data_IF_026074692678
#
_entry.id   IF_026074692678
#
_cell.length_a   1.000
_cell.length_b   1.000
_cell.length_c   1.000
_cell.angle_alpha   90.00
_cell.angle_beta   90.00
_cell.angle_gamma   90.00
#
_symmetry.space_group_name_H-M   'P 1'
#
loop_
_entity.id
_entity.type
_entity.pdbx_description
1 polymer ?
#
# COMPACT_ATOMS: atom_id res chain seq x y z
N UNK A 1 11.57 13.14 -120.08
CA UNK A 1 10.42 12.77 -119.74
C UNK A 1 10.52 11.08 -119.14
N UNK A 2 10.87 10.17 -118.10
CA UNK A 2 9.70 10.55 -116.90
C UNK A 2 10.66 10.72 -115.78
N UNK A 3 11.75 10.31 -115.52
CA UNK A 3 12.72 10.54 -114.05
C UNK A 3 12.67 11.36 -113.26
N UNK A 4 12.44 12.58 -113.81
CA UNK A 4 11.82 13.49 -112.82
C UNK A 4 10.69 13.92 -111.75
N UNK A 5 9.71 13.06 -112.04
CA UNK A 5 8.49 13.25 -112.03
C UNK A 5 8.35 11.98 -111.08
N UNK A 6 9.07 10.90 -110.96
CA UNK A 6 9.42 9.83 -110.46
C UNK A 6 10.46 9.77 -108.92
N UNK A 7 11.39 10.35 -109.51
CA UNK A 7 12.36 10.57 -107.95
C UNK A 7 11.96 11.89 -106.95
N UNK A 8 10.76 13.06 -108.04
CA UNK A 8 10.15 13.65 -106.48
C UNK A 8 9.09 12.88 -106.11
N UNK A 9 8.50 11.98 -106.71
CA UNK A 9 7.08 11.08 -105.56
C UNK A 9 7.89 10.21 -104.86
N UNK A 10 8.77 9.48 -104.98
CA UNK A 10 9.66 8.82 -104.13
C UNK A 10 10.35 9.35 -103.19
N UNK A 11 11.06 10.18 -102.94
CA UNK A 11 11.55 11.17 -102.31
C UNK A 11 10.18 11.89 -101.44
N UNK A 12 9.04 12.25 -101.96
CA UNK A 12 7.74 12.54 -101.11
C UNK A 12 7.42 11.00 -100.39
N UNK A 13 7.34 10.16 -100.87
CA UNK A 13 6.73 9.01 -100.12
C UNK A 13 7.63 9.01 -99.13
N UNK A 14 9.17 8.77 -99.15
CA UNK A 14 9.84 8.22 -98.30
C UNK A 14 9.75 9.40 -97.05
N UNK A 15 9.44 10.92 -97.36
CA UNK A 15 9.40 11.82 -96.14
C UNK A 15 8.01 11.90 -95.68
N UNK A 16 7.31 11.30 -96.13
CA UNK A 16 6.12 10.69 -95.81
C UNK A 16 6.22 10.02 -94.47
N UNK A 17 6.99 8.57 -94.91
CA UNK A 17 6.84 7.44 -94.25
C UNK A 17 8.13 7.79 -92.99
N UNK A 18 8.71 9.06 -93.27
CA UNK A 18 9.54 9.25 -92.10
C UNK A 18 9.04 9.59 -90.86
N UNK A 19 8.02 10.55 -91.19
CA UNK A 19 7.25 11.95 -90.43
C UNK A 19 6.48 10.82 -89.92
N UNK A 20 5.62 9.85 -90.29
CA UNK A 20 4.87 8.95 -90.10
C UNK A 20 5.24 8.26 -89.01
N UNK A 21 7.06 7.40 -89.33
CA UNK A 21 7.42 6.80 -88.21
C UNK A 21 7.83 7.68 -87.46
N UNK A 22 7.95 9.00 -87.56
CA UNK A 22 8.45 9.72 -86.35
C UNK A 22 7.17 9.65 -85.29
N UNK A 23 5.92 10.03 -85.90
CA UNK A 23 4.57 10.29 -84.93
C UNK A 23 4.02 8.97 -84.33
N UNK A 24 4.33 7.71 -84.90
CA UNK A 24 4.25 6.47 -84.44
C UNK A 24 5.30 6.48 -83.37
N UNK A 25 6.56 6.42 -83.42
CA UNK A 25 7.57 6.39 -82.21
C UNK A 25 6.85 7.56 -81.39
N UNK A 26 6.59 8.37 -81.64
CA UNK A 26 6.51 9.68 -80.25
C UNK A 26 4.96 9.19 -79.63
N UNK A 27 4.00 8.32 -80.45
CA UNK A 27 3.08 7.60 -79.38
C UNK A 27 3.49 6.75 -78.81
N UNK A 28 4.53 5.54 -78.91
CA UNK A 28 4.63 4.77 -78.56
C UNK A 28 5.38 4.92 -77.02
N UNK A 29 6.36 5.99 -77.50
CA UNK A 29 7.33 6.64 -76.06
C UNK A 29 6.15 7.13 -75.63
N UNK A 30 5.11 8.07 -75.83
CA UNK A 30 4.25 8.62 -74.40
C UNK A 30 3.49 7.57 -74.06
N UNK A 31 3.20 6.31 -74.54
CA UNK A 31 2.48 5.36 -73.96
C UNK A 31 3.34 4.86 -72.76
N UNK A 32 4.51 4.47 -73.44
CA UNK A 32 5.58 3.89 -72.55
C UNK A 32 5.76 5.00 -71.39
N UNK A 33 5.99 5.66 -71.33
CA UNK A 33 6.12 6.89 -70.50
C UNK A 33 5.21 7.15 -69.10
N UNK A 34 3.61 6.99 -70.17
CA UNK A 34 2.41 6.94 -69.44
C UNK A 34 2.31 5.38 -68.56
N UNK A 35 2.72 4.82 -69.24
CA UNK A 35 2.49 3.38 -68.25
C UNK A 35 3.29 3.26 -67.25
N UNK A 36 5.28 3.86 -67.64
CA UNK A 36 6.07 3.66 -66.71
C UNK A 36 5.89 4.56 -65.02
N UNK A 37 5.03 5.53 -65.88
CA UNK A 37 4.76 6.13 -65.13
C UNK A 37 3.19 5.92 -63.89
N UNK A 38 2.24 5.48 -64.57
CA UNK A 38 1.07 4.55 -63.45
C UNK A 38 1.62 3.49 -62.74
N UNK A 39 2.73 2.40 -63.27
CA UNK A 39 3.74 1.81 -62.52
C UNK A 39 3.90 2.59 -60.47
N UNK A 40 4.84 3.45 -61.21
CA UNK A 40 5.22 4.23 -60.44
C UNK A 40 4.11 4.82 -59.25
N UNK A 41 2.89 5.47 -59.52
CA UNK A 41 1.70 5.56 -59.38
C UNK A 41 1.25 4.54 -58.06
N UNK A 42 1.09 3.65 -58.62
CA UNK A 42 0.21 2.34 -58.33
C UNK A 42 1.14 2.03 -57.08
N UNK A 43 2.94 1.83 -56.98
CA UNK A 43 3.57 1.68 -56.41
C UNK A 43 3.46 2.49 -54.66
N UNK A 44 3.48 3.90 -55.24
CA UNK A 44 2.85 4.77 -54.02
C UNK A 44 1.75 4.48 -53.09
N UNK A 45 0.50 4.37 -54.56
CA UNK A 45 -1.29 3.58 -53.55
C UNK A 45 -0.59 2.46 -52.82
N UNK A 46 0.14 1.55 -52.91
CA UNK A 46 0.27 0.28 -52.56
C UNK A 46 0.76 0.41 -51.01
N UNK A 47 2.04 1.44 -51.04
CA UNK A 47 2.65 1.85 -49.76
C UNK A 47 1.56 2.97 -49.03
N UNK A 48 0.71 3.69 -49.77
CA UNK A 48 0.24 4.75 -48.43
C UNK A 48 -1.24 3.56 -48.30
N UNK A 49 -1.51 2.55 -48.62
CA UNK A 49 -2.25 1.94 -48.09
C UNK A 49 -2.05 0.97 -46.97
N UNK A 50 -0.49 0.53 -46.95
CA UNK A 50 0.28 -0.41 -46.06
C UNK A 50 0.23 0.50 -44.90
N UNK A 51 0.56 1.89 -45.17
CA UNK A 51 1.13 2.88 -44.50
C UNK A 51 -0.10 2.88 -43.10
N UNK A 52 -1.67 3.20 -44.11
CA UNK A 52 -2.63 3.87 -43.19
C UNK A 52 -3.01 2.26 -42.79
N UNK A 53 -2.55 0.98 -42.76
CA UNK A 53 -3.30 -0.45 -42.23
C UNK A 53 -1.99 -0.46 -40.85
N UNK A 54 -0.69 0.00 -41.51
CA UNK A 54 -0.14 0.01 -39.75
C UNK A 54 -0.93 1.04 -38.77
N UNK A 55 -0.71 2.43 -39.63
CA UNK A 55 -1.50 3.03 -38.62
C UNK A 55 -2.52 2.85 -37.76
N UNK A 56 -3.55 2.42 -38.34
CA UNK A 56 -5.08 2.03 -37.53
C UNK A 56 -4.82 0.36 -37.23
N UNK A 57 -3.49 -0.40 -37.03
CA UNK A 57 -3.60 -1.37 -36.06
C UNK A 57 -2.94 -1.01 -34.75
N UNK A 58 -1.69 0.27 -34.79
CA UNK A 58 -1.05 0.98 -34.05
C UNK A 58 -2.02 1.98 -33.09
N UNK A 59 -3.20 2.59 -33.71
CA UNK A 59 -4.56 3.01 -32.94
C UNK A 59 -5.42 2.05 -32.69
N UNK A 60 -5.42 1.05 -32.90
CA UNK A 60 -6.53 -0.01 -32.44
C UNK A 60 -5.65 -0.83 -31.32
N UNK A 61 -4.17 -1.13 -31.20
CA UNK A 61 -3.28 -1.45 -30.03
C UNK A 61 -3.64 -0.64 -28.94
N UNK A 62 -3.08 0.72 -29.38
CA UNK A 62 -3.40 1.71 -28.07
C UNK A 62 -4.88 1.65 -27.47
N UNK A 63 -6.21 1.85 -28.43
CA UNK A 63 -7.11 1.42 -27.52
C UNK A 63 -7.40 0.50 -26.87
N UNK A 64 -6.71 -0.46 -27.56
CA UNK A 64 -6.94 -2.10 -26.89
C UNK A 64 -6.51 -2.01 -25.24
N UNK A 65 -5.10 -1.74 -25.46
CA UNK A 65 -3.86 -1.48 -24.35
C UNK A 65 -5.01 -0.04 -23.14
N UNK A 66 -5.48 0.72 -23.56
CA UNK A 66 -6.49 1.83 -22.59
C UNK A 66 -7.81 1.33 -22.23
N UNK A 67 -8.29 -0.12 -23.29
CA UNK A 67 -9.59 -0.84 -22.53
C UNK A 67 -9.52 -1.68 -21.56
N UNK A 68 -7.78 -2.41 -22.05
CA UNK A 68 -7.58 -3.29 -20.79
C UNK A 68 -7.30 -3.09 -20.08
N UNK A 69 -6.51 -1.43 -19.48
CA UNK A 69 -6.18 -0.53 -18.39
C UNK A 69 -7.40 -0.47 -17.71
N UNK A 70 -8.62 0.39 -18.71
CA UNK A 70 -10.13 0.81 -17.70
C UNK A 70 -10.54 -0.89 -17.25
N UNK A 71 -10.74 -1.62 -17.60
CA UNK A 71 -11.54 -3.27 -17.61
C UNK A 71 -10.65 -3.66 -16.23
N UNK A 72 -9.97 -3.47 -15.50
CA UNK A 72 -9.02 -3.49 -14.49
C UNK A 72 -9.34 -2.60 -13.14
N UNK A 73 -9.53 -1.33 -13.46
CA UNK A 73 -10.13 -1.07 -12.25
C UNK A 73 -11.89 -1.28 -11.90
N UNK A 74 -11.73 -2.11 -11.66
CA UNK A 74 -12.96 -2.87 -10.78
C UNK A 74 -12.41 -2.11 -9.62
N UNK A 75 -13.90 -1.42 -8.98
CA UNK A 75 -14.12 -0.83 -7.47
C UNK A 75 -13.37 -1.20 -6.39
N UNK A 76 -12.13 -1.30 -6.30
CA UNK A 76 -11.40 -1.81 -5.14
C UNK A 76 -12.03 -1.20 -3.88
N UNK A 77 -12.27 -2.05 -3.05
CA UNK A 77 -13.08 -1.44 -1.24
C UNK A 77 -11.75 -1.18 -1.11
N UNK A 78 -12.05 0.56 -0.02
CA UNK A 78 -11.20 1.09 0.30
C UNK A 78 -9.75 0.39 1.55
N UNK A 79 -10.61 -0.59 1.84
CA UNK A 79 -10.22 -1.34 3.14
C UNK A 79 -8.75 -2.22 2.50
N UNK A 80 -8.84 -2.57 1.00
CA UNK A 80 -8.05 -4.01 0.12
C UNK A 80 -6.96 -2.80 -0.08
N UNK A 81 -6.79 -2.05 -0.40
CA UNK A 81 -5.69 -0.42 -1.14
C UNK A 81 -4.77 -1.32 -0.58
N UNK A 82 -4.29 -0.56 -1.38
CA UNK A 82 -2.09 -1.36 -0.81
C UNK A 82 -1.87 -2.65 -0.10
N UNK A 83 -2.82 -3.53 0.05
CA UNK A 83 -2.78 -4.89 0.28
C UNK A 83 -1.58 -5.56 -0.43
N UNK A 84 -1.95 -5.98 -2.09
CA UNK A 84 -0.78 -6.17 -2.80
C UNK A 84 0.47 -6.07 -2.78
N UNK A 85 0.64 -4.68 -2.53
CA UNK A 85 1.71 -3.91 -2.83
C UNK A 85 2.55 -3.92 -1.73
N UNK A 86 2.08 -4.33 -0.17
CA UNK A 86 2.15 -4.50 0.99
C UNK A 86 2.87 -6.04 1.14
N UNK A 87 2.06 -6.61 0.79
CA UNK A 87 2.42 -7.70 1.05
C UNK A 87 3.73 -8.65 -0.42
N UNK A 88 4.20 -8.48 -1.13
CA UNK A 88 4.93 -7.78 -1.87
C UNK A 88 6.19 -7.43 -1.66
N UNK A 89 5.95 -6.40 -0.55
CA UNK A 89 7.60 -5.71 0.07
C UNK A 89 8.32 -6.81 0.76
N UNK A 90 9.51 -6.58 0.83
CA UNK A 90 10.18 -7.56 1.80
C UNK A 90 10.40 -6.79 3.36
N UNK A 91 10.59 -7.20 4.38
CA UNK A 91 10.73 -6.66 5.50
C UNK A 91 12.11 -6.67 5.42
N UNK A 92 12.60 -5.32 5.59
CA UNK A 92 13.57 -4.61 5.89
C UNK A 92 14.09 -4.15 7.35
N UNK A 93 15.10 -4.24 8.26
CA UNK A 93 15.28 -3.63 9.26
C UNK A 93 15.89 -2.30 9.10
N UNK A 94 15.39 -1.67 9.63
CA UNK A 94 15.54 -0.33 9.42
C UNK A 94 16.75 0.39 10.42
N UNK A 95 17.86 1.03 10.05
CA UNK A 95 18.79 1.70 11.04
C UNK A 95 17.63 3.10 12.00
N UNK A 96 18.28 3.04 13.12
CA UNK A 96 17.73 4.10 13.77
C UNK A 96 17.69 5.55 13.35
N UNK A 97 18.59 6.14 12.87
CA UNK A 97 18.45 7.41 12.00
C UNK A 97 17.61 7.43 10.96
N UNK A 98 17.40 5.85 10.90
CA UNK A 98 16.34 6.17 9.12
C UNK A 98 14.42 6.18 10.03
N UNK A 99 14.54 5.50 11.00
CA UNK A 99 13.61 5.82 11.74
C UNK A 99 12.82 7.05 12.47
N UNK A 100 14.56 7.75 13.06
CA UNK A 100 13.97 8.80 13.52
C UNK A 100 13.50 9.77 12.05
N UNK A 101 13.83 9.72 10.86
CA UNK A 101 13.66 10.54 9.72
C UNK A 101 12.14 10.23 9.00
N UNK A 102 11.76 9.05 9.35
CA UNK A 102 10.28 8.68 9.40
C UNK A 102 9.09 10.10 9.60
N UNK A 103 9.98 10.34 10.90
CA UNK A 103 9.04 11.46 11.60
C UNK A 103 8.52 12.40 10.05
N UNK A 104 9.43 12.75 9.49
CA UNK A 104 10.03 14.12 8.64
C UNK A 104 8.84 13.64 7.46
N UNK A 105 8.64 12.37 7.04
CA UNK A 105 8.19 11.78 6.22
C UNK A 105 6.45 11.87 6.62
N UNK A 106 5.90 12.86 5.59
CA UNK A 106 4.33 12.93 5.97
C UNK A 106 3.86 11.96 4.84
N UNK A 107 2.75 11.61 5.28
CA UNK A 107 1.70 10.88 3.87
C UNK A 107 0.26 11.49 4.35
N UNK A 108 -0.14 12.14 2.74
CA UNK A 108 -1.78 12.67 2.84
C UNK A 108 -2.21 11.45 1.83
N UNK A 109 -3.93 10.89 3.00
CA UNK A 109 -4.38 10.32 2.34
C UNK A 109 -5.63 10.67 2.06
N UNK A 110 -6.73 10.20 1.11
CA UNK A 110 -7.92 10.71 1.05
C UNK A 110 -8.46 9.41 1.72
N UNK A 111 -9.33 9.28 2.94
CA UNK A 111 -10.01 8.04 3.12
C UNK A 111 -11.72 8.62 2.59
N UNK A 112 -12.48 7.55 2.83
CA UNK A 112 -13.87 8.10 2.52
C UNK A 112 -14.59 9.01 3.73
N UNK A 113 -14.25 8.88 4.87
CA UNK A 113 -14.65 9.73 5.86
C UNK A 113 -13.78 11.26 5.95
N UNK A 114 -12.98 11.56 5.14
CA UNK A 114 -11.91 12.88 5.02
C UNK A 114 -10.74 12.54 4.76
N UNK A 115 -10.21 13.54 4.35
CA UNK A 115 -8.85 13.88 4.61
C UNK A 115 -7.88 13.83 5.69
N UNK A 116 -6.97 13.13 5.26
CA UNK A 116 -5.86 12.54 6.77
C UNK A 116 -4.33 12.79 6.62
N UNK A 117 -3.58 13.82 7.00
CA UNK A 117 -2.14 13.41 7.21
C UNK A 117 -2.12 12.38 8.37
N UNK A 118 -0.45 11.95 7.87
CA UNK A 118 -0.43 10.87 8.58
C UNK A 118 0.95 10.52 8.59
N UNK A 119 2.27 11.02 9.97
CA UNK A 119 3.43 10.20 9.98
C UNK A 119 3.75 9.39 11.22
N UNK A 120 5.03 8.62 11.41
CA UNK A 120 5.34 7.75 11.69
C UNK A 120 6.18 8.57 12.84
N UNK A 121 6.24 8.41 14.43
CA UNK A 121 7.18 9.15 15.24
C UNK A 121 7.54 7.79 16.15
N UNK A 122 9.06 7.60 15.72
CA UNK A 122 9.26 6.14 16.32
C UNK A 122 9.45 6.52 18.17
N UNK A 123 9.32 8.10 18.63
CA UNK A 123 9.99 7.99 20.19
C UNK A 123 8.49 7.73 20.84
N UNK A 124 7.54 7.74 19.99
CA UNK A 124 6.12 6.97 20.78
C UNK A 124 5.67 6.14 19.77
N UNK A 125 6.71 5.39 19.18
CA UNK A 125 6.32 3.90 18.65
C UNK A 125 4.58 3.90 18.07
N UNK A 126 4.49 5.25 17.44
CA UNK A 126 3.05 5.55 17.11
C UNK A 126 3.13 6.20 15.67
N UNK A 127 1.94 5.96 14.61
CA UNK A 127 1.27 6.77 14.00
C UNK A 127 0.52 7.73 14.59
N UNK A 128 1.19 9.09 14.31
CA UNK A 128 0.29 10.03 14.75
C UNK A 128 -0.39 11.10 13.23
N UNK A 129 -1.68 11.26 13.45
CA UNK A 129 -2.41 11.71 12.32
C UNK A 129 -3.41 12.80 12.61
N UNK A 130 -3.57 13.44 11.65
CA UNK A 130 -3.96 15.07 11.62
C UNK A 130 -5.83 14.57 10.57
N UNK A 131 -6.74 15.24 11.56
CA UNK A 131 -8.34 14.94 10.55
C UNK A 131 -9.02 15.38 11.02
N UNK A 132 -9.69 16.09 9.85
CA UNK A 132 -11.12 17.27 10.49
C UNK A 132 -12.48 15.91 10.95
N UNK A 133 -12.20 14.69 10.39
CA UNK A 133 -13.13 13.80 10.76
C UNK A 133 -12.72 12.73 11.50
N UNK A 134 -13.66 12.36 12.43
CA UNK A 134 -13.29 11.57 13.15
C UNK A 134 -13.16 9.39 12.27
N UNK A 135 -11.83 9.08 11.96
CA UNK A 135 -11.32 7.86 11.29
C UNK A 135 -11.66 7.05 11.65
N UNK A 136 -12.24 5.98 11.79
CA UNK A 136 -12.17 4.47 12.35
C UNK A 136 -10.80 3.85 12.27
N UNK A 137 -10.30 2.87 12.91
CA UNK A 137 -9.25 1.85 12.85
C UNK A 137 -9.28 1.65 11.49
N UNK A 138 -10.45 0.89 11.02
CA UNK A 138 -10.31 0.50 9.90
C UNK A 138 -9.71 1.07 8.58
N UNK A 139 -9.57 2.53 8.41
CA UNK A 139 -9.02 3.21 7.76
C UNK A 139 -7.92 3.77 7.87
N UNK A 140 -7.20 3.94 9.39
CA UNK A 140 -6.26 4.13 9.46
C UNK A 140 -5.27 2.72 9.81
N UNK A 141 -6.11 1.74 9.73
CA UNK A 141 -4.92 0.49 9.07
C UNK A 141 -4.41 0.67 7.63
N UNK A 142 -5.40 1.09 6.60
CA UNK A 142 -5.02 0.99 5.41
C UNK A 142 -4.02 2.31 5.28
N UNK A 143 -4.63 3.56 5.98
CA UNK A 143 -2.97 4.70 5.96
C UNK A 143 -2.06 4.37 6.52
N UNK A 144 -1.84 3.20 7.68
CA UNK A 144 -0.72 3.26 8.07
C UNK A 144 0.18 2.18 7.00
N UNK A 145 -0.65 1.10 6.33
CA UNK A 145 -0.22 0.18 5.47
C UNK A 145 0.31 0.79 4.09
N UNK A 146 -0.03 2.26 3.59
CA UNK A 146 0.30 2.87 2.65
C UNK A 146 1.42 3.44 3.23
N UNK A 147 1.68 4.08 4.27
CA UNK A 147 2.75 4.72 4.53
C UNK A 147 3.60 3.87 4.87
N UNK A 148 3.90 2.37 5.29
CA UNK A 148 4.90 1.35 4.82
C UNK A 148 5.13 1.27 3.79
N UNK A 149 4.65 0.86 2.88
CA UNK A 149 4.70 1.02 0.96
C UNK A 149 4.94 2.01 0.53
N UNK A 150 5.04 3.36 1.13
CA UNK A 150 5.43 4.72 0.22
C UNK A 150 7.06 4.70 0.85
N UNK A 151 7.30 4.63 2.02
CA UNK A 151 8.20 4.89 3.16
C UNK A 151 9.35 3.81 3.14
N UNK A 152 8.74 2.28 2.02
CA UNK A 152 9.31 0.94 2.16
C UNK A 152 10.07 0.82 3.43
N UNK A 153 8.56 0.89 4.75
CA UNK A 153 9.25 0.68 6.18
C UNK A 153 7.96 -0.28 6.92
N UNK A 154 8.33 -1.75 5.87
CA UNK A 154 7.27 -2.62 6.52
C UNK A 154 7.46 -3.30 7.55
N UNK A 155 8.51 -3.01 8.82
CA UNK A 155 9.01 -3.68 9.94
C UNK A 155 7.96 -2.45 10.60
N UNK A 156 7.73 -1.34 10.35
CA UNK A 156 7.32 -0.28 11.31
C UNK A 156 5.62 -0.83 11.25
N UNK A 157 4.96 -1.23 10.42
CA UNK A 157 3.56 -1.72 10.49
C UNK A 157 3.14 -2.77 10.84
N UNK A 158 2.27 -2.96 11.61
CA UNK A 158 1.58 -4.20 12.63
C UNK A 158 0.69 -4.94 11.27
N UNK A 159 1.16 -6.40 11.04
CA UNK A 159 -0.61 -6.75 10.30
C UNK A 159 -1.24 -7.72 10.80
N UNK A 160 -2.54 -6.64 11.74
CA UNK A 160 -3.27 -7.71 12.25
C UNK A 160 -3.80 -9.36 12.24
N UNK A 161 -3.61 -9.10 10.54
CA UNK A 161 -3.83 -11.00 9.96
C UNK A 161 -2.86 -12.07 10.82
N UNK A 162 -1.55 -11.28 10.32
CA UNK A 162 -0.51 -12.05 10.55
C UNK A 162 0.00 -12.40 11.67
N UNK A 163 -0.31 -11.47 12.86
CA UNK A 163 -0.19 -11.28 14.31
C UNK A 163 -1.45 -12.32 15.03
N UNK A 164 -2.31 -12.64 14.35
CA UNK A 164 -3.28 -13.52 15.04
C UNK A 164 -3.11 -14.78 14.54
N UNK A 165 -2.60 -14.93 13.28
CA UNK A 165 -2.36 -16.44 12.87
C UNK A 165 -0.86 -17.02 13.70
N UNK A 166 0.11 -16.07 13.60
CA UNK A 166 1.25 -16.09 14.73
C UNK A 166 0.75 -16.34 16.11
N UNK A 167 -0.13 -15.97 17.11
CA UNK A 167 -0.44 -15.65 17.99
C UNK A 167 -0.95 -17.47 18.39
N UNK A 168 -2.02 -17.44 17.15
CA UNK A 168 -3.05 -19.30 17.27
C UNK A 168 -1.44 -19.65 17.08
N UNK A 169 -0.40 -20.15 16.17
CA UNK A 169 0.67 -21.24 16.21
C UNK A 169 1.36 -21.35 17.47
N UNK A 170 1.98 -20.38 18.28
CA UNK A 170 2.19 -19.99 19.63
C UNK A 170 1.46 -20.54 20.54
N UNK A 171 0.32 -20.45 20.96
CA UNK A 171 -0.84 -20.84 21.45
C UNK A 171 -0.58 -22.22 21.28
N UNK A 172 -1.06 -22.57 20.40
CA UNK A 172 -0.87 -23.93 19.59
C UNK A 172 0.34 -25.02 20.24
N UNK A 173 1.57 -24.62 20.33
CA UNK A 173 2.19 -24.96 20.70
C UNK A 173 2.87 -24.67 22.29
N UNK A 174 2.55 -24.40 22.35
CA UNK A 174 2.45 -24.14 24.39
C UNK A 174 1.38 -25.23 24.85
N UNK A 175 0.43 -25.29 24.20
CA UNK A 175 -1.09 -26.47 24.47
C UNK A 175 -0.11 -27.82 23.94
N UNK A 176 0.81 -28.23 23.47
CA UNK A 176 1.56 -29.39 23.21
C UNK A 176 2.28 -29.48 23.75
N UNK A 177 3.22 -28.15 24.68
CA UNK A 177 4.46 -28.78 25.30
C UNK A 177 3.72 -28.94 26.47
N UNK A 178 2.58 -28.33 26.86
CA UNK A 178 1.84 -28.29 28.51
C UNK A 178 1.56 -30.13 28.73
N UNK A 179 0.86 -30.39 27.29
CA UNK A 179 0.57 -31.91 27.62
C UNK A 179 1.77 -32.66 27.44
N UNK A 180 2.33 -32.22 26.87
CA UNK A 180 3.65 -33.12 26.85
C UNK A 180 4.45 -33.36 28.53
N UNK A 181 4.42 -32.11 29.26
CA UNK A 181 5.02 -32.24 30.04
C UNK A 181 4.27 -33.00 31.39
N UNK A 182 2.91 -32.67 31.30
CA UNK A 182 1.77 -33.65 31.78
C UNK A 182 1.86 -35.09 31.81
N UNK A 183 2.03 -35.56 30.42
CA UNK A 183 1.94 -36.87 30.55
C UNK A 183 3.68 -37.68 30.97
N UNK A 184 4.90 -36.65 30.86
CA UNK A 184 5.93 -37.04 31.70
C UNK A 184 6.00 -36.52 33.33
N UNK A 185 4.90 -35.80 33.84
CA UNK A 185 5.09 -35.63 35.19
C UNK A 185 4.07 -37.15 35.40
N UNK A 186 3.25 -37.50 34.85
CA UNK A 186 2.30 -38.95 35.22
C UNK A 186 3.37 -40.09 35.42
N UNK A 187 3.96 -39.94 33.74
CA UNK A 187 5.04 -41.11 33.78
C UNK A 187 5.80 -41.37 35.38
N UNK A 188 6.29 -39.85 35.64
CA UNK A 188 7.64 -40.17 36.78
C UNK A 188 6.42 -40.59 38.02
N UNK A 189 5.49 -40.38 38.17
CA UNK A 189 5.00 -40.26 39.35
C UNK A 189 4.19 -41.56 39.28
N UNK A 190 4.15 -42.31 38.49
CA UNK A 190 3.56 -43.85 38.08
C UNK A 190 5.16 -44.77 38.51
N UNK A 191 6.12 -44.13 37.96
CA UNK A 191 7.22 -45.23 38.35
C UNK A 191 7.78 -44.82 39.52
N UNK A 192 7.66 -44.06 40.70
CA UNK A 192 7.93 -43.18 41.69
C UNK A 192 6.64 -44.54 42.51
N UNK A 193 5.81 -44.80 42.06
CA UNK A 193 4.89 -45.64 42.84
C UNK A 193 5.23 -46.87 42.69
N UNK A 194 6.10 -47.57 41.85
CA UNK A 194 6.43 -48.51 41.79
C UNK A 194 7.26 -49.15 42.45
N UNK A 195 8.43 -48.51 42.54
CA UNK A 195 9.48 -48.67 43.28
C UNK A 195 9.99 -48.24 44.73
N UNK A 196 8.55 -48.33 45.51
CA UNK A 196 8.52 -47.58 46.58
C UNK A 196 7.48 -47.93 47.75
N UNK A 197 7.75 -49.25 48.36
CA UNK A 197 7.25 -49.74 49.49
C UNK A 197 5.28 -49.50 50.55
N UNK A 198 4.70 -50.21 50.90
CA UNK A 198 3.62 -50.25 51.77
C UNK A 198 4.13 -49.57 53.01
N UNK A 199 3.40 -48.17 53.18
CA UNK A 199 3.24 -48.32 54.61
C UNK A 199 2.05 -47.10 54.56
N UNK A 200 0.83 -47.40 54.95
CA UNK A 200 -0.39 -46.53 55.59
C UNK A 200 -0.59 -45.90 55.67
N UNK A 201 -2.11 -45.83 55.51
CA UNK A 201 -3.00 -44.34 55.44
C UNK A 201 -2.56 -43.63 56.60
N UNK A 202 -2.25 -42.42 56.44
CA UNK A 202 -1.94 -41.09 57.89
C UNK A 202 -2.51 -39.85 56.92
N UNK A 203 -3.25 -39.63 56.96
CA UNK A 203 -4.38 -38.02 56.25
C UNK A 203 -3.37 -37.01 56.96
N UNK A 204 -2.45 -36.79 56.29
CA UNK A 204 -1.64 -35.72 56.81
C UNK A 204 -2.15 -34.51 56.37
N UNK A 205 -2.72 -33.72 57.40
CA UNK A 205 -3.62 -32.66 57.60
C UNK A 205 -2.62 -31.61 56.72
N UNK A 206 -3.09 -30.99 56.06
CA UNK A 206 -2.97 -29.75 54.74
C UNK A 206 -2.08 -28.74 55.91
N UNK A 207 -1.09 -28.15 56.12
CA UNK A 207 -0.63 -27.17 56.37
C UNK A 207 -1.09 -25.81 56.02
N UNK A 208 -1.63 -25.72 54.88
CA UNK A 208 -2.34 -24.56 53.48
C UNK A 208 -3.54 -24.22 53.79
N UNK A 209 -4.08 -22.93 54.53
CA UNK A 209 -5.04 -22.25 54.21
C UNK A 209 -5.96 -22.32 52.79
N UNK A 210 -7.28 -23.06 53.08
CA UNK A 210 -8.06 -23.38 51.71
C UNK A 210 -8.99 -21.69 51.34
N UNK A 211 -7.98 -21.02 50.89
CA UNK A 211 -8.89 -19.50 50.14
C UNK A 211 -10.11 -19.87 50.01
N UNK A 212 -11.22 -19.17 50.66
CA UNK A 212 -12.54 -18.88 50.05
C UNK A 212 -12.65 -18.30 48.70
N UNK A 213 -13.27 -19.01 48.27
CA UNK A 213 -13.78 -18.49 46.37
C UNK A 213 -14.62 -17.47 47.03
N UNK A 214 -14.78 -16.26 46.74
CA UNK A 214 -15.90 -15.40 47.12
C UNK A 214 -16.98 -14.93 46.36
N UNK A 215 -16.20 -15.29 44.62
CA UNK A 215 -17.42 -14.99 43.90
C UNK A 215 -17.99 -16.34 43.06
N UNK A 216 -18.73 -16.86 43.83
CA UNK A 216 -19.46 -17.99 43.09
C UNK A 216 -20.94 -17.59 43.55
N UNK A 217 -21.45 -16.51 43.45
CA UNK A 217 -22.76 -16.02 44.11
C UNK A 217 -23.98 -16.26 42.73
N UNK A 218 -24.52 -17.51 42.61
CA UNK A 218 -25.74 -17.02 41.74
C UNK A 218 -26.80 -16.30 42.99
N UNK A 219 -27.03 -15.17 42.83
CA UNK A 219 -27.64 -14.15 43.59
C UNK A 219 -28.90 -13.85 43.60
N UNK A 220 -29.30 -14.12 44.54
CA UNK A 220 -30.71 -14.17 45.34
C UNK A 220 -30.75 -13.98 46.83
N UNK A 221 -30.72 -12.13 46.73
CA UNK A 221 -30.84 -11.67 48.02
C UNK A 221 -31.32 -10.33 47.85
N UNK A 222 -31.81 -9.55 48.78
CA UNK A 222 -33.38 -8.80 48.33
C UNK A 222 -32.70 -7.72 49.24
N UNK A 223 -33.28 -6.30 48.18
CA UNK A 223 -33.79 -5.38 48.26
C UNK A 223 -33.24 -4.12 49.70
N UNK A 224 -31.69 -3.49 49.35
CA UNK A 224 -32.06 -2.38 50.19
C UNK A 224 -31.68 -1.25 49.26
N UNK A 225 -33.19 -0.17 49.29
CA UNK A 225 -33.06 1.04 48.78
C UNK A 225 -31.66 2.23 49.56
N UNK A 226 -30.77 2.93 48.85
CA UNK A 226 -30.21 4.30 49.08
C UNK A 226 -29.55 4.90 48.32
N UNK A 227 -30.34 6.32 47.74
CA UNK A 227 -30.11 7.65 47.27
C UNK A 227 -28.87 7.25 46.14
N UNK A 228 -29.64 8.05 44.92
CA UNK A 228 -28.37 8.68 43.71
C UNK A 228 -28.04 9.69 44.09
N UNK A 229 -26.57 10.06 43.65
CA UNK A 229 -26.06 11.56 42.90
C UNK A 229 -24.75 10.51 42.42
N UNK A 230 -24.22 11.18 41.35
CA UNK A 230 -24.12 11.47 40.57
C UNK A 230 -22.82 12.50 39.87
N UNK A 231 -22.59 11.28 38.50
CA UNK A 231 -21.33 12.03 37.40
C UNK A 231 -21.35 11.10 36.39
N UNK A 232 -21.28 12.19 35.55
CA UNK A 232 -21.59 11.16 33.97
C UNK A 232 -20.19 11.11 33.83
N UNK A 233 -18.94 9.96 33.45
CA UNK A 233 -17.96 9.31 33.28
C UNK A 233 -18.63 8.79 32.10
N UNK A 234 -18.96 9.24 31.11
CA UNK A 234 -18.87 7.88 29.60
C UNK A 234 -17.57 7.68 29.24
N UNK A 235 -17.17 6.45 30.15
CA UNK A 235 -15.63 5.76 29.54
C UNK A 235 -16.86 5.11 28.27
N UNK A 236 -15.47 4.11 27.36
CA UNK A 236 -16.09 3.31 26.24
C UNK A 236 -16.74 2.11 27.07
N UNK A 237 -17.75 1.79 26.01
CA UNK A 237 -18.54 0.46 26.38
C UNK A 237 -17.90 -0.11 26.92
N UNK A 238 -17.85 -0.89 27.90
CA UNK A 238 -17.86 -2.24 28.14
C UNK A 238 -18.42 -2.97 27.89
N UNK A 239 -18.26 -3.64 26.79
CA UNK A 239 -19.02 -4.94 26.08
C UNK A 239 -18.49 -6.06 27.30
N UNK A 240 -19.45 -6.57 28.40
CA UNK A 240 -19.25 -6.93 29.11
C UNK A 240 -19.78 -8.76 28.17
N UNK A 241 -18.75 -9.00 27.77
CA UNK A 241 -19.03 -10.27 27.20
C UNK A 241 -19.22 -11.36 28.23
N UNK A 242 -19.95 -12.38 29.12
CA UNK A 242 -19.84 -12.88 29.82
C UNK A 242 -18.96 -14.14 29.33
N UNK A 243 -17.47 -14.01 29.66
CA UNK A 243 -17.03 -15.26 28.85
C UNK A 243 -16.69 -16.56 29.94
N UNK A 244 -17.31 -17.30 29.31
CA UNK A 244 -17.75 -18.65 29.95
C UNK A 244 -15.91 -19.03 30.22
N UNK A 245 -15.35 -19.66 31.22
CA UNK A 245 -14.48 -20.09 31.47
C UNK A 245 -13.41 -20.92 30.71
N UNK A 246 -14.23 -21.83 29.27
CA UNK A 246 -13.74 -22.74 29.03
C UNK A 246 -13.14 -21.92 27.78
N UNK A 247 -13.25 -20.79 26.92
CA UNK A 247 -12.37 -20.10 25.85
C UNK A 247 -11.31 -19.61 25.86
N UNK A 248 -10.44 -20.53 25.43
CA UNK A 248 -9.05 -19.95 25.67
C UNK A 248 -8.73 -18.68 24.38
N UNK A 249 -8.88 -17.53 24.91
CA UNK A 249 -8.50 -16.06 24.53
C UNK A 249 -7.65 -16.13 24.14
N UNK A 250 -7.19 -15.88 22.88
CA UNK A 250 -6.10 -15.60 21.77
C UNK A 250 -5.81 -14.16 21.71
N UNK A 251 -4.86 -14.05 22.55
CA UNK A 251 -4.06 -12.51 23.35
C UNK A 251 -3.08 -12.04 22.40
N UNK A 252 -3.12 -10.82 21.12
CA UNK A 252 -2.31 -10.60 20.58
C UNK A 252 -1.13 -9.39 21.51
N UNK A 253 -0.08 -9.87 20.85
CA UNK A 253 1.15 -9.33 21.58
C UNK A 253 1.43 -8.17 21.11
N UNK A 254 1.35 -7.92 19.46
CA UNK A 254 1.92 -6.15 18.86
C UNK A 254 0.08 -5.81 18.48
N UNK A 255 0.34 -4.42 18.40
CA UNK A 255 -0.62 -3.50 17.34
C UNK A 255 -0.43 -2.96 17.01
N UNK A 256 -0.96 -1.92 16.40
CA UNK A 256 -0.37 -1.02 15.62
C UNK A 256 -1.33 0.50 16.50
N UNK A 257 -0.29 1.46 17.14
CA UNK A 257 -0.69 2.56 17.63
C UNK A 257 -1.22 3.75 17.00
N UNK A 258 -2.09 4.07 16.95
CA UNK A 258 -2.99 5.48 16.51
C UNK A 258 -3.03 6.57 17.43
N UNK A 259 -2.62 8.26 17.26
CA UNK A 259 -2.43 8.95 18.01
C UNK A 259 -3.23 10.25 17.38
N UNK A 260 -4.07 10.94 17.80
CA UNK A 260 -4.67 11.97 17.06
C UNK A 260 -4.15 13.16 17.81
N UNK A 261 -3.86 14.05 17.00
CA UNK A 261 -2.44 15.43 17.26
C UNK A 261 -3.21 16.87 17.00
N UNK A 262 -4.76 16.65 15.99
CA UNK A 262 -5.77 17.86 15.75
C UNK A 262 -6.33 17.16 14.23
N UNK A 263 -6.99 18.56 14.11
CA UNK A 263 -7.79 19.01 12.77
C UNK A 263 -6.29 19.43 11.82
N UNK A 264 -6.72 18.97 10.44
CA UNK A 264 -5.69 19.42 9.46
C UNK A 264 -5.12 20.46 9.43
N UNK A 265 -5.76 22.19 9.94
CA UNK A 265 -5.55 23.09 10.40
C UNK A 265 -3.98 23.26 11.32
N UNK A 266 -4.47 22.79 11.78
CA UNK A 266 -3.02 22.22 13.21
C UNK A 266 -2.14 21.87 12.41
N UNK A 267 -2.50 21.53 12.06
CA UNK A 267 -0.75 20.49 10.92
C UNK A 267 0.25 21.62 10.94
N UNK A 268 1.40 21.91 11.22
CA UNK A 268 2.79 22.21 11.04
C UNK A 268 3.78 22.09 9.59
N UNK A 269 3.26 22.12 8.16
CA UNK A 269 4.02 21.96 7.15
C UNK A 269 5.22 22.00 7.36
N UNK A 270 5.61 23.30 7.59
CA UNK A 270 6.89 24.15 7.56
C UNK A 270 7.66 23.51 9.13
N UNK A 271 9.04 22.38 8.74
CA UNK A 271 9.58 22.22 9.73
C UNK A 271 10.26 23.27 10.94
N UNK A 272 10.00 23.60 11.54
CA UNK A 272 10.38 24.52 12.88
C UNK A 272 12.04 24.31 12.91
N UNK A 273 12.64 25.35 12.00
CA UNK A 273 14.25 25.25 12.00
C UNK A 273 14.95 26.04 13.18
N UNK A 274 15.60 25.09 13.84
CA UNK A 274 16.39 25.22 15.06
C UNK A 274 17.17 26.67 14.72
N UNK A 275 16.84 27.41 14.96
CA UNK A 275 17.60 28.94 15.39
C UNK A 275 19.14 28.69 16.00
N UNK A 276 19.17 27.66 16.67
CA UNK A 276 20.57 28.04 17.23
C UNK A 276 21.83 27.40 16.28
N UNK A 277 21.17 26.32 15.62
CA UNK A 277 22.33 26.33 14.47
C UNK A 277 22.80 26.84 13.11
N UNK A 278 21.90 27.95 13.18
CA UNK A 278 21.60 28.99 11.75
C UNK A 278 22.47 30.30 12.40
N UNK A 279 22.41 30.56 13.46
CA UNK A 279 23.20 31.53 13.89
C UNK A 279 23.32 31.94 15.41
N UNK A 280 24.80 31.93 15.79
CA UNK A 280 24.77 31.85 17.52
C UNK A 280 24.24 33.14 18.42
N UNK A 281 24.06 34.35 17.14
CA UNK A 281 23.82 35.27 17.77
C UNK A 281 22.15 35.28 18.20
N UNK A 282 21.20 34.39 17.26
CA UNK A 282 19.49 33.71 18.11
C UNK A 282 20.23 33.42 19.53
N UNK A 283 21.09 32.99 20.03
CA UNK A 283 21.15 32.53 21.80
C UNK A 283 21.55 33.55 22.38
N UNK A 284 20.76 35.21 22.13
CA UNK A 284 21.07 36.04 23.18
C UNK A 284 20.39 35.36 24.12
N UNK A 285 20.63 35.41 25.46
CA UNK A 285 20.02 34.81 26.75
C UNK A 285 19.06 36.36 27.29
N UNK A 286 18.13 36.00 27.70
CA UNK A 286 17.72 37.03 28.87
C UNK A 286 18.72 37.79 29.54
N UNK A 287 19.56 37.08 30.40
CA UNK A 287 20.59 37.75 30.48
C UNK A 287 21.62 38.50 30.06
N UNK A 288 21.81 37.80 28.99
CA UNK A 288 22.29 38.73 27.82
C UNK A 288 21.59 40.40 27.36
N UNK A 289 20.45 39.47 27.06
CA UNK A 289 19.95 41.07 26.59
C UNK A 289 19.55 42.02 27.74
N UNK A 290 19.56 41.74 29.22
CA UNK A 290 19.72 42.79 29.98
C UNK A 290 21.38 43.01 30.05
N UNK A 291 22.35 42.58 30.09
CA UNK A 291 23.73 43.33 29.72
C UNK A 291 23.92 44.32 28.73
N UNK A 292 22.71 43.95 27.07
CA UNK A 292 23.00 45.09 26.51
C UNK A 292 22.22 46.33 26.42
N UNK A 293 21.27 46.08 26.95
CA UNK A 293 20.69 47.66 27.83
C UNK A 293 21.31 48.63 28.55
N UNK A 294 22.24 47.69 29.87
CA UNK A 294 23.03 48.27 30.25
C UNK A 294 23.90 48.81 29.73
N UNK A 295 24.45 48.87 28.88
CA UNK A 295 26.01 49.39 27.40
C UNK A 295 25.68 50.27 27.06
N UNK A 296 24.26 50.59 26.75
CA UNK A 296 23.36 51.57 26.04
C UNK A 296 23.30 53.04 26.57
N UNK A 297 24.25 53.34 28.18
CA UNK A 297 24.23 54.22 28.26
C UNK A 297 25.74 54.91 28.66
#
# INVERSE_FOLDING_TARGET
MFYNSFLTKVNLQYLCYSVFGFFLYQSFAASYYFYARHIRFEKRRQKLIELQQIDKKENAEEKAEEKAEKKEKKQIKYEDKYLDQYEKMESCILSEDRLETLKKTILFENTPLGNLIMFYNHSRESFTYYSDNTIPYRFLEVASRHYAVQNNCKSVHVHMLTELSEAEKKMQEKKDKKQQQEKEQKERIEEEKKEGIKDSEVEKKSVFAKLKNYNTGSTKAPNTKTSKSGTNGRGPPQTNVKISAETDIIVKERANRYSYEGKLANFSFLQKVEKKLTNSRYEVSFSDFLKMQQTSY
#
